data_IF_062997192356
#
_entry.id   IF_062997192356
#
_cell.length_a   1.000
_cell.length_b   1.000
_cell.length_c   1.000
_cell.angle_alpha   90.00
_cell.angle_beta   90.00
_cell.angle_gamma   90.00
#
_symmetry.space_group_name_H-M   'P 1'
#
loop_
_entity.id
_entity.type
_entity.pdbx_description
1 polymer ?
#
# COMPACT_ATOMS: atom_id res chain seq x y z
N UNK A 1 11.77 -1.97 -13.00
CA UNK A 1 10.15 -2.40 -13.44
C UNK A 1 9.87 -1.32 -12.58
N UNK A 2 8.44 -0.86 -12.82
CA UNK A 2 7.84 -0.46 -11.49
C UNK A 2 6.14 -0.73 -11.59
N UNK A 3 5.92 -1.31 -10.32
CA UNK A 3 4.30 -2.01 -10.35
C UNK A 3 3.44 -0.99 -9.03
N UNK A 4 2.19 -0.59 -9.57
CA UNK A 4 1.33 -0.33 -8.45
C UNK A 4 0.48 -1.32 -8.03
N UNK A 5 0.08 -1.79 -7.10
CA UNK A 5 -0.69 -2.17 -6.73
C UNK A 5 -2.22 -1.33 -5.75
N UNK A 6 -3.46 -1.49 -6.55
CA UNK A 6 -4.57 -0.38 -6.48
C UNK A 6 -5.45 -1.35 -5.11
N UNK A 7 -6.22 -1.02 -3.98
CA UNK A 7 -6.51 -1.60 -3.03
C UNK A 7 -7.50 -0.69 -2.29
N UNK A 8 -9.21 -0.89 -2.17
CA UNK A 8 -9.39 0.18 -1.62
C UNK A 8 -9.42 0.72 -0.26
N UNK A 9 -8.64 -0.15 0.65
CA UNK A 9 -7.81 0.28 2.38
C UNK A 9 -6.67 -0.41 2.35
N UNK A 10 -5.94 0.36 2.86
CA UNK A 10 -4.70 -0.42 3.70
C UNK A 10 -4.33 -0.34 4.75
N UNK A 11 -3.36 -0.96 5.50
CA UNK A 11 -2.84 -0.84 6.97
C UNK A 11 -3.52 1.26 7.35
N UNK A 12 -3.71 1.00 8.46
CA UNK A 12 -4.38 0.26 8.98
C UNK A 12 -5.37 -0.65 9.36
N UNK A 13 -6.22 -0.48 8.23
CA UNK A 13 -7.42 -1.39 7.97
C UNK A 13 -6.65 -2.37 7.91
N UNK A 14 -7.59 -3.83 8.45
CA UNK A 14 -7.10 -5.00 8.09
C UNK A 14 -8.20 -5.67 7.73
N UNK A 15 -7.95 -6.33 7.24
CA UNK A 15 -8.82 -7.22 5.83
C UNK A 15 -8.43 -8.61 5.20
N UNK A 16 -8.70 -9.14 4.19
CA UNK A 16 -8.31 -10.40 3.53
C UNK A 16 -7.54 -9.52 2.31
N UNK A 17 -8.14 -8.49 2.04
CA UNK A 17 -7.67 -7.61 0.55
C UNK A 17 -6.22 -7.17 1.36
N UNK A 18 -6.36 -6.49 2.32
CA UNK A 18 -5.12 -5.31 2.94
C UNK A 18 -4.30 -6.50 2.88
N UNK A 19 -4.40 -8.06 3.83
CA UNK A 19 -3.14 -8.46 4.17
C UNK A 19 -2.48 -9.34 2.89
N UNK A 20 -3.38 -9.86 2.25
CA UNK A 20 -2.71 -10.29 0.75
C UNK A 20 -1.63 -9.18 0.00
N UNK A 21 -2.39 -7.89 -0.44
CA UNK A 21 -1.72 -6.84 -0.24
C UNK A 21 -0.24 -6.60 -0.15
N UNK A 22 0.44 -6.58 1.17
CA UNK A 22 0.39 -6.66 2.10
C UNK A 22 1.81 -7.55 1.74
N UNK A 23 1.58 -8.45 1.96
CA UNK A 23 2.12 -9.98 1.78
C UNK A 23 2.88 -10.03 0.60
N UNK A 24 1.88 -9.44 -0.81
CA UNK A 24 2.45 -9.66 -2.31
C UNK A 24 3.85 -8.05 -2.29
N UNK A 25 2.95 -7.36 -2.08
CA UNK A 25 4.33 -5.53 -1.93
C UNK A 25 5.51 -5.97 -1.27
N UNK A 26 5.54 -6.54 -0.47
CA UNK A 26 6.72 -6.48 0.68
C UNK A 26 7.63 -7.93 0.09
N UNK A 27 6.90 -8.70 -1.08
CA UNK A 27 8.02 -10.03 -1.52
C UNK A 27 8.42 -9.08 -3.12
N UNK A 28 7.47 -8.35 -3.57
CA UNK A 28 7.86 -7.75 -4.66
C UNK A 28 8.80 -6.51 -4.62
N UNK A 29 8.71 -5.38 -3.74
CA UNK A 29 9.70 -5.20 -3.54
C UNK A 29 11.09 -5.11 -2.68
N UNK A 30 11.52 -6.96 -2.81
CA UNK A 30 13.27 -7.20 -3.02
C UNK A 30 13.46 -7.20 -4.22
N UNK A 31 12.51 -6.94 -5.37
CA UNK A 31 12.90 -7.40 -6.93
C UNK A 31 12.86 -5.60 -7.79
N UNK A 32 11.65 -5.15 -6.97
CA UNK A 32 10.47 -4.02 -8.19
C UNK A 32 10.39 -3.13 -7.07
N UNK A 33 10.64 -1.34 -7.65
CA UNK A 33 10.06 -0.32 -6.89
C UNK A 33 8.13 -0.55 -7.04
N UNK A 34 7.68 -0.46 -5.96
CA UNK A 34 6.25 -1.07 -5.40
C UNK A 34 5.73 0.07 -4.92
N UNK A 35 4.67 0.50 -5.26
CA UNK A 35 3.88 1.59 -4.67
C UNK A 35 2.56 1.22 -4.82
N UNK A 36 1.91 1.40 -3.18
CA UNK A 36 0.36 0.51 -3.58
C UNK A 36 -0.75 2.42 -3.10
N UNK A 37 -1.54 2.08 -4.07
CA UNK A 37 -2.41 3.32 -4.28
C UNK A 37 -4.01 2.77 -3.64
N UNK A 38 -3.95 3.51 -2.57
CA UNK A 38 -5.24 3.18 -1.84
C UNK A 38 -6.01 4.30 -1.22
N UNK A 39 -7.32 4.04 -0.59
CA UNK A 39 -7.65 5.30 -0.41
C UNK A 39 -8.15 5.36 1.50
N UNK A 40 -8.25 6.62 2.07
CA UNK A 40 -8.49 7.37 3.33
C UNK A 40 -9.13 7.99 3.43
N UNK A 41 -10.37 7.39 3.31
CA UNK A 41 -11.47 8.41 3.55
C UNK A 41 -12.06 9.07 4.58
N UNK A 42 -11.06 8.98 5.99
CA UNK A 42 -10.94 9.58 6.97
C UNK A 42 -10.09 10.61 6.86
N UNK A 43 -9.18 10.94 5.87
CA UNK A 43 -8.06 11.49 5.49
C UNK A 43 -7.06 12.00 7.46
N UNK A 44 -6.98 11.10 7.91
CA UNK A 44 -6.05 11.49 8.79
C UNK A 44 -4.98 10.77 9.23
N UNK A 45 -5.00 9.41 8.23
CA UNK A 45 -3.39 8.88 7.57
C UNK A 45 -2.72 10.14 6.87
N UNK A 46 -1.37 9.03 6.91
CA UNK A 46 -0.13 10.05 6.25
C UNK A 46 -0.27 9.93 4.98
N UNK A 47 -0.38 10.94 3.74
CA UNK A 47 -0.78 10.61 2.28
C UNK A 47 0.19 9.96 2.04
N UNK A 48 1.47 10.19 2.08
CA UNK A 48 2.74 9.37 1.20
C UNK A 48 3.77 8.64 2.51
N UNK A 49 3.62 7.59 2.96
CA UNK A 49 4.45 7.17 3.62
C UNK A 49 5.37 6.23 2.47
N UNK A 50 6.64 5.56 3.32
CA UNK A 50 7.34 4.27 2.81
C UNK A 50 7.05 2.97 4.07
N UNK A 51 6.48 2.10 3.44
CA UNK A 51 6.25 1.10 4.34
C UNK A 51 7.02 0.05 4.14
N UNK A 52 7.86 -0.92 4.90
CA UNK A 52 9.15 -1.94 4.43
C UNK A 52 9.05 -1.98 3.34
N UNK A 53 9.85 -0.82 2.75
CA UNK A 53 10.57 -0.86 1.12
C UNK A 53 9.18 -0.74 0.23
N UNK A 54 8.37 -0.15 0.34
CA UNK A 54 7.35 -0.16 -0.78
C UNK A 54 6.65 1.20 -0.17
N UNK A 55 6.14 1.97 -1.27
CA UNK A 55 5.70 3.41 -1.26
C UNK A 55 3.78 3.05 -0.76
N UNK A 56 3.19 3.65 0.26
CA UNK A 56 1.74 3.81 0.56
C UNK A 56 1.37 5.21 0.15
N UNK A 57 0.47 5.43 -0.58
CA UNK A 57 0.43 6.82 -1.50
C UNK A 57 -1.33 7.09 -1.12
N UNK A 58 -2.01 7.63 -0.07
CA UNK A 58 -3.45 7.50 0.44
C UNK A 58 -4.12 8.72 -0.52
N UNK A 59 -5.95 8.37 -1.02
CA UNK A 59 -6.26 9.12 -2.06
C UNK A 59 -7.39 9.57 -0.82
N UNK A 60 -8.41 10.70 -0.57
CA UNK A 60 -9.50 11.08 -0.17
C UNK A 60 -10.64 10.96 -1.00
#
# INVERSE_FOLDING_TARGET
MKIAQICPRFYPDIGGVETHVYEISRRLAKEFEVEILTTDPSGKLIKIEEFEGFIVRRFR
#
